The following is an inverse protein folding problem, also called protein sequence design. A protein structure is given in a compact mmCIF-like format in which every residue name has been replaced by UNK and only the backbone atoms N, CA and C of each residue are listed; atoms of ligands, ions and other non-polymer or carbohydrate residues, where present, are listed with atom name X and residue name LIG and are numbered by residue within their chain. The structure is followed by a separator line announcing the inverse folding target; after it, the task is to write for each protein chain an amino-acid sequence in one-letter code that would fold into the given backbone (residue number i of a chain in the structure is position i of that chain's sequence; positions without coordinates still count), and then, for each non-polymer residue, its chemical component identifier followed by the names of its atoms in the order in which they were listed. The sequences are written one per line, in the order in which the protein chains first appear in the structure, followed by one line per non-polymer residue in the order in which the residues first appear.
data_IF_348618217383
#
_entry.id   IF_348618217383
#
_cell.length_a   1.000
_cell.length_b   1.000
_cell.length_c   1.000
_cell.angle_alpha   90.00
_cell.angle_beta   90.00
_cell.angle_gamma   90.00
#
_symmetry.space_group_name_H-M   'P 1'
#
loop_
_entity.id
_entity.type
_entity.pdbx_description
1 polymer ?
#
# COMPACT_ATOMS: atom_id res chain seq x y z
N UNK A 1 -15.18 1.12 -14.83
CA UNK A 1 -15.75 1.60 -13.24
C UNK A 1 -15.67 2.15 -12.50
N UNK A 2 -16.52 3.11 -11.80
CA UNK A 2 -15.65 4.31 -10.76
C UNK A 2 -15.58 3.33 -9.16
N UNK A 3 -14.65 4.36 -8.83
CA UNK A 3 -14.37 3.97 -7.39
C UNK A 3 -15.50 3.73 -6.48
N UNK A 4 -16.22 4.33 -6.65
CA UNK A 4 -17.45 4.36 -5.97
C UNK A 4 -18.01 3.22 -6.27
N UNK A 5 -18.46 2.54 -7.43
CA UNK A 5 -18.61 1.01 -7.72
C UNK A 5 -18.13 0.51 -6.55
N UNK A 6 -16.46 0.20 -7.36
CA UNK A 6 -15.64 -0.60 -6.26
C UNK A 6 -15.92 -0.65 -5.19
N UNK A 7 -15.79 0.37 -4.30
CA UNK A 7 -16.37 0.36 -3.15
C UNK A 7 -17.68 -0.46 -2.63
N UNK A 8 -18.73 0.06 -3.48
CA UNK A 8 -19.99 -0.50 -3.27
C UNK A 8 -20.29 -2.34 -3.38
N UNK A 9 -19.66 -2.71 -4.06
CA UNK A 9 -19.21 -3.97 -4.45
C UNK A 9 -18.60 -4.90 -3.69
N UNK A 10 -17.84 -4.20 -2.71
CA UNK A 10 -16.68 -4.53 -2.05
C UNK A 10 -17.43 -4.49 -0.19
N UNK A 11 -18.08 -3.40 0.02
CA UNK A 11 -19.43 -3.45 1.22
C UNK A 11 -20.54 -4.83 1.05
N UNK A 12 -21.08 -5.09 -0.22
CA UNK A 12 -21.58 -5.85 -0.63
C UNK A 12 -21.48 -7.16 -0.57
N UNK A 13 -20.25 -7.64 -1.07
CA UNK A 13 -19.65 -8.90 -0.96
C UNK A 13 -19.26 -9.59 0.75
N UNK A 14 -19.26 -8.22 1.84
CA UNK A 14 -18.56 -9.12 2.88
C UNK A 14 -20.09 -9.68 3.69
N UNK A 15 -19.63 -10.13 4.34
CA UNK A 15 -20.51 -10.91 5.28
C UNK A 15 -21.09 -9.68 6.68
N UNK A 16 -22.44 -10.18 6.61
CA UNK A 16 -23.09 -9.63 7.68
C UNK A 16 -23.17 -9.31 9.27
N UNK A 17 -21.53 -9.98 9.60
CA UNK A 17 -21.13 -10.09 10.81
C UNK A 17 -19.73 -9.21 10.78
N UNK A 18 -19.83 -8.54 9.91
CA UNK A 18 -18.34 -7.75 10.07
C UNK A 18 -18.45 -6.74 10.47
N UNK A 19 -17.52 -6.58 11.02
CA UNK A 19 -17.63 -5.61 12.17
C UNK A 19 -16.57 -4.22 11.38
N UNK A 20 -17.08 -2.73 11.76
CA UNK A 20 -16.83 -1.69 11.01
C UNK A 20 -15.36 -1.71 10.62
N UNK A 21 -14.51 -1.83 11.82
CA UNK A 21 -13.36 -1.93 11.65
C UNK A 21 -12.73 -3.02 10.78
N UNK A 22 -13.01 -4.12 10.35
CA UNK A 22 -12.81 -5.17 9.35
C UNK A 22 -13.65 -4.59 8.04
N UNK A 23 -14.13 -3.63 8.00
CA UNK A 23 -14.73 -3.10 6.97
C UNK A 23 -13.98 -1.69 6.22
N UNK A 24 -13.65 -1.01 7.47
CA UNK A 24 -12.57 -0.80 7.11
C UNK A 24 -11.64 -0.97 6.43
N UNK A 25 -11.02 -1.84 7.17
CA UNK A 25 -9.49 -2.14 6.68
C UNK A 25 -9.41 -2.89 5.33
N UNK A 26 -10.67 -3.79 4.74
CA UNK A 26 -10.75 -4.13 3.70
C UNK A 26 -10.32 -2.42 2.51
N UNK A 27 -11.40 -1.79 2.87
CA UNK A 27 -11.39 -0.67 2.00
C UNK A 27 -10.64 -0.06 1.60
N UNK A 28 -9.68 0.06 2.72
CA UNK A 28 -7.97 0.78 2.83
C UNK A 28 -7.52 -0.22 1.94
N UNK A 29 -7.55 -1.36 1.89
CA UNK A 29 -6.52 -2.23 1.37
C UNK A 29 -6.68 -2.05 -0.28
N UNK A 30 -8.15 -2.26 -0.52
CA UNK A 30 -8.76 -2.45 -2.01
C UNK A 30 -7.74 -0.69 -2.57
N UNK A 31 -8.09 0.12 -1.89
CA UNK A 31 -7.84 1.80 -1.92
C UNK A 31 -6.20 1.31 -2.49
N UNK A 32 -5.47 1.17 -1.58
CA UNK A 32 -4.12 0.70 -1.56
C UNK A 32 -3.47 0.02 -2.92
N UNK A 33 -4.63 -0.62 -3.22
CA UNK A 33 -3.90 -1.78 -4.06
C UNK A 33 -4.25 -0.56 -5.75
N UNK A 34 -5.26 -0.30 -5.95
CA UNK A 34 -5.81 0.17 -6.69
C UNK A 34 -5.05 1.42 -7.01
N UNK A 35 -4.36 2.39 -5.90
CA UNK A 35 -3.11 3.21 -6.24
C UNK A 35 -2.31 2.92 -6.84
N UNK A 36 -1.78 1.46 -6.46
CA UNK A 36 -0.53 0.76 -6.51
C UNK A 36 -0.75 0.64 -8.07
N UNK A 37 -1.99 -0.39 -8.46
CA UNK A 37 -1.64 -0.34 -10.20
C UNK A 37 -1.67 0.84 -10.55
N UNK A 38 -2.38 1.68 -10.27
CA UNK A 38 -2.31 3.12 -11.21
C UNK A 38 -0.75 3.54 -11.53
N UNK A 39 -0.11 3.40 -10.20
CA UNK A 39 1.30 3.93 -10.01
C UNK A 39 2.25 3.17 -10.89
N UNK A 40 2.27 1.72 -11.47
CA UNK A 40 2.98 0.42 -12.14
C UNK A 40 2.10 1.41 -13.52
N UNK A 41 1.34 1.34 -13.53
CA UNK A 41 1.11 1.45 -14.97
C UNK A 41 1.58 3.13 -15.62
N UNK A 42 1.56 3.67 -14.71
CA UNK A 42 2.23 5.18 -14.96
C UNK A 42 3.93 5.00 -15.23
N UNK A 43 4.08 4.09 -14.70
CA UNK A 43 5.48 4.00 -14.81
C UNK A 43 6.34 4.40 -13.39
N UNK A 44 5.69 4.39 -12.33
CA UNK A 44 5.53 4.74 -11.05
C UNK A 44 6.47 3.99 -10.30
N UNK A 45 7.29 2.83 -10.58
CA UNK A 45 7.71 1.90 -9.23
C UNK A 45 8.94 1.83 -9.13
N UNK A 46 9.46 1.29 -8.33
CA UNK A 46 11.31 0.96 -7.66
C UNK A 46 11.18 -0.46 -7.93
N UNK A 47 12.61 0.07 -9.03
CA UNK A 47 12.99 -1.33 -9.07
C UNK A 47 14.06 -2.05 -7.89
N UNK A 48 14.07 -3.25 -7.72
CA UNK A 48 14.68 -4.14 -6.07
C UNK A 48 15.86 -3.49 -6.20
N UNK A 49 16.96 -2.97 -6.67
CA UNK A 49 18.17 -2.57 -6.38
C UNK A 49 17.46 -1.13 -6.17
N UNK A 50 16.66 -0.16 -6.53
CA UNK A 50 16.21 0.76 -5.96
C UNK A 50 15.87 1.05 -4.83
N UNK A 51 15.13 0.44 -4.51
CA UNK A 51 14.19 -0.25 -3.10
C UNK A 51 15.61 -0.46 -2.03
N UNK A 52 16.20 -1.96 -2.54
CA UNK A 52 17.63 -1.99 -1.48
C UNK A 52 18.56 -0.94 -1.38
N UNK A 53 19.09 0.15 -2.30
CA UNK A 53 19.94 1.15 -1.89
C UNK A 53 19.44 2.22 -1.16
N UNK A 54 17.89 2.22 -1.18
CA UNK A 54 17.18 2.98 -0.24
C UNK A 54 16.97 2.46 1.15
N UNK A 55 16.82 1.07 1.24
CA UNK A 55 16.50 0.38 2.45
C UNK A 55 18.33 0.45 3.46
N UNK A 56 19.53 0.47 2.22
CA UNK A 56 20.75 0.75 2.92
C UNK A 56 21.10 2.24 3.44
N UNK A 57 20.72 3.18 2.65
CA UNK A 57 20.76 4.07 3.01
C UNK A 57 19.73 4.36 4.59
N UNK A 58 18.93 4.24 4.32
CA UNK A 58 17.88 4.46 5.66
C UNK A 58 18.79 4.07 7.21
N UNK A 59 18.95 2.21 6.53
CA UNK A 59 19.94 1.52 7.70
C UNK A 59 20.97 2.42 8.31
N UNK A 60 21.93 3.40 7.14
CA UNK A 60 23.26 3.45 7.29
C UNK A 60 22.72 5.13 8.47
N UNK A 61 21.98 5.82 8.17
CA UNK A 61 21.23 7.04 8.67
C UNK A 61 21.23 6.55 10.35
N UNK A 62 20.71 5.67 10.13
CA UNK A 62 20.04 4.77 11.80
C UNK A 62 21.28 4.45 12.37
N UNK A 63 22.17 3.87 12.07
CA UNK A 63 23.11 3.39 12.46
C UNK A 63 24.01 4.73 13.15
N UNK A 64 23.92 5.88 12.95
CA UNK A 64 25.08 6.38 13.91
C UNK A 64 26.47 6.51 12.81
N UNK A 65 27.25 7.75 13.12
CA UNK A 65 28.68 8.01 12.53
C UNK A 65 28.79 6.68 13.68
N UNK A 66 29.84 5.41 13.16
CA UNK A 66 30.94 5.12 13.88
C UNK A 66 32.02 6.13 14.58
N UNK A 67 32.06 5.86 15.66
CA UNK A 67 33.26 6.67 16.63
C UNK A 67 34.31 5.84 16.22
N UNK A 68 35.00 6.95 15.16
CA UNK A 68 36.45 6.47 14.87
C UNK A 68 37.14 7.22 15.62
#
# INVERSE_FOLDING_TARGET
MSIKEQAIRLVESMPDNVTWAQALERIQIAAALSRAEAEIDSGRFATQDQVEAHIDSCLRKLSGPSAA
#
